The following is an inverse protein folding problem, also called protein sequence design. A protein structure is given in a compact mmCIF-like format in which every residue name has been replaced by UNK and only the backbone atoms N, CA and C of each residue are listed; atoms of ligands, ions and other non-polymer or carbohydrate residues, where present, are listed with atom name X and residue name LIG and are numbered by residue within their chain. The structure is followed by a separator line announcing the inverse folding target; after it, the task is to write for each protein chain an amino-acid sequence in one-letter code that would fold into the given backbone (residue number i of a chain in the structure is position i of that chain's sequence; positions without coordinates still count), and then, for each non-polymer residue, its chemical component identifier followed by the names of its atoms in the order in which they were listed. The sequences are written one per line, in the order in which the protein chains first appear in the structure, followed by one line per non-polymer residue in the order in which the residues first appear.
data_IF_670624256429
#
_entry.id   IF_670624256429
#
_cell.length_a   1.000
_cell.length_b   1.000
_cell.length_c   1.000
_cell.angle_alpha   90.00
_cell.angle_beta   90.00
_cell.angle_gamma   90.00
#
_symmetry.space_group_name_H-M   'P 1'
#
loop_
_entity.id
_entity.type
_entity.pdbx_description
1 polymer ?
#
# COMPACT_ATOMS: atom_id res chain seq x y z
N UNK A 1 -37.43 -3.86 13.01
CA UNK A 1 -36.56 -3.71 11.62
C UNK A 1 -36.45 -2.40 11.16
N UNK A 2 -35.75 -1.60 11.70
CA UNK A 2 -35.36 -0.21 11.17
C UNK A 2 -35.10 0.33 10.46
N UNK A 3 -35.89 0.92 9.34
CA UNK A 3 -36.10 1.73 8.37
C UNK A 3 -34.52 2.35 8.04
N UNK A 4 -33.65 2.73 8.59
CA UNK A 4 -32.66 3.03 8.53
C UNK A 4 -31.09 2.38 7.04
N UNK A 5 -31.62 0.68 6.48
CA UNK A 5 -30.57 0.77 5.93
C UNK A 5 -30.95 1.27 3.94
N UNK A 6 -32.69 1.81 3.80
CA UNK A 6 -32.87 2.38 3.15
C UNK A 6 -32.18 3.83 2.68
N UNK A 7 -32.05 4.51 4.02
CA UNK A 7 -31.19 6.14 4.18
C UNK A 7 -30.01 5.69 3.77
N UNK A 8 -29.01 4.84 4.17
CA UNK A 8 -27.65 4.11 3.96
C UNK A 8 -27.67 4.17 2.65
N UNK A 9 -28.53 2.92 2.19
CA UNK A 9 -28.08 2.41 1.18
C UNK A 9 -28.12 3.34 -0.10
N UNK A 10 -29.33 4.42 -0.13
CA UNK A 10 -29.41 5.47 -0.53
C UNK A 10 -28.07 6.52 -0.61
N UNK A 11 -27.69 6.82 0.34
CA UNK A 11 -26.19 7.57 0.81
C UNK A 11 -24.93 6.71 0.15
N UNK A 12 -25.45 5.51 0.38
CA UNK A 12 -23.77 4.70 -0.32
C UNK A 12 -24.12 4.67 -1.95
N UNK A 13 -25.30 4.18 -2.67
CA UNK A 13 -25.23 4.51 -3.47
C UNK A 13 -25.16 5.30 -4.46
N UNK A 14 -25.60 6.56 -4.12
CA UNK A 14 -25.07 8.27 -4.43
C UNK A 14 -23.68 7.99 -4.49
N UNK A 15 -22.53 7.91 -3.55
CA UNK A 15 -21.66 7.60 -3.16
C UNK A 15 -21.02 6.83 -4.67
N UNK A 16 -21.30 5.42 -4.48
CA UNK A 16 -20.98 4.07 -5.64
C UNK A 16 -21.20 4.80 -7.09
N UNK A 17 -22.03 5.62 -7.40
CA UNK A 17 -22.81 5.84 -8.50
C UNK A 17 -21.68 7.16 -9.06
N UNK A 18 -20.84 8.23 -8.19
CA UNK A 18 -19.65 8.83 -8.40
C UNK A 18 -18.75 8.17 -8.96
N UNK A 19 -18.48 7.62 -7.98
CA UNK A 19 -16.43 6.63 -8.04
C UNK A 19 -17.00 5.68 -9.45
N UNK A 20 -18.00 4.86 -9.66
CA UNK A 20 -18.13 4.08 -11.01
C UNK A 20 -18.16 5.15 -11.93
N UNK A 21 -18.38 6.39 -11.87
CA UNK A 21 -18.47 7.30 -12.92
C UNK A 21 -16.99 7.48 -13.33
N UNK A 22 -16.28 7.87 -12.02
CA UNK A 22 -14.69 7.82 -12.28
C UNK A 22 -13.70 6.85 -12.55
N UNK A 23 -13.91 5.59 -11.94
CA UNK A 23 -13.57 4.36 -12.39
C UNK A 23 -13.65 3.86 -13.97
N UNK A 24 -15.19 4.58 -14.93
CA UNK A 24 -15.28 3.97 -16.17
C UNK A 24 -14.55 5.27 -16.77
N UNK A 25 -14.16 6.65 -16.33
CA UNK A 25 -13.92 7.47 -17.48
C UNK A 25 -12.16 7.24 -17.25
N UNK A 26 -11.73 6.05 -16.28
CA UNK A 26 -9.98 6.07 -16.07
C UNK A 26 -9.94 4.69 -16.88
N UNK A 27 -11.12 3.73 -16.94
CA UNK A 27 -11.17 2.28 -17.84
C UNK A 27 -10.82 2.68 -19.22
N UNK A 28 -11.75 3.95 -19.62
CA UNK A 28 -11.58 4.30 -21.12
C UNK A 28 -10.51 4.46 -21.37
N UNK A 29 -9.99 5.64 -20.67
CA UNK A 29 -8.52 6.28 -21.12
C UNK A 29 -7.60 5.40 -20.93
N UNK A 30 -7.43 3.91 -20.17
CA UNK A 30 -6.66 2.91 -20.06
C UNK A 30 -7.04 2.45 -21.39
N UNK A 31 -8.49 2.10 -21.69
CA UNK A 31 -8.26 1.08 -22.98
C UNK A 31 -7.97 1.46 -23.99
N UNK A 32 -8.08 2.84 -24.16
CA UNK A 32 -7.73 3.92 -25.34
C UNK A 32 -5.94 4.29 -25.37
N UNK A 33 -5.06 4.26 -24.25
CA UNK A 33 -4.19 4.25 -24.09
C UNK A 33 -3.43 2.65 -24.86
N UNK A 34 -4.34 1.91 -24.34
CA UNK A 34 -3.63 0.33 -24.54
C UNK A 34 -3.96 -0.31 -26.47
N UNK A 35 -4.93 0.98 -26.77
CA UNK A 35 -5.04 0.45 -27.92
C UNK A 35 -4.30 1.32 -29.22
N UNK A 36 -3.52 2.54 -28.47
CA UNK A 36 -3.01 3.35 -29.57
C UNK A 36 -1.61 2.26 -29.47
N UNK A 37 -0.98 1.85 -28.22
CA UNK A 37 0.34 1.31 -28.45
C UNK A 37 -0.07 -0.27 -28.52
N UNK A 38 -0.84 -1.00 -28.99
CA UNK A 38 -1.12 -2.12 -29.57
C UNK A 38 -1.18 -1.70 -31.09
N UNK A 39 -1.67 -0.43 -31.49
CA UNK A 39 -1.44 -0.29 -33.13
C UNK A 39 0.10 0.40 -33.55
N UNK A 40 0.34 1.61 -32.62
CA UNK A 40 2.09 2.03 -33.39
C UNK A 40 2.67 1.08 -33.89
N UNK A 41 2.95 0.06 -33.50
CA UNK A 41 4.19 -0.72 -34.53
C UNK A 41 3.80 -1.50 -35.71
N UNK A 42 2.54 -1.58 -35.78
CA UNK A 42 2.22 -1.89 -36.76
C UNK A 42 1.46 -0.74 -37.74
N UNK A 43 1.51 0.29 -37.80
CA UNK A 43 1.26 1.60 -38.46
C UNK A 43 3.15 1.81 -38.77
N UNK A 44 3.69 2.24 -37.39
CA UNK A 44 5.04 2.38 -37.82
C UNK A 44 6.10 1.75 -38.72
N UNK A 45 5.63 -0.25 -39.03
CA UNK A 45 6.26 -0.79 -40.15
C UNK A 45 5.44 -0.70 -41.09
N UNK A 46 3.87 -0.57 -41.50
CA UNK A 46 3.61 0.09 -42.69
C UNK A 46 4.17 1.06 -43.48
N UNK A 47 4.29 2.38 -42.52
CA UNK A 47 4.73 3.32 -42.71
C UNK A 47 6.39 3.58 -43.29
N UNK A 48 6.77 2.95 -42.32
CA UNK A 48 8.55 2.81 -42.62
C UNK A 48 8.81 1.81 -43.84
N UNK A 49 8.29 0.44 -44.10
CA UNK A 49 8.50 -0.05 -45.23
C UNK A 49 7.44 0.42 -46.50
N UNK A 50 6.55 0.95 -46.42
CA UNK A 50 5.53 2.13 -47.46
C UNK A 50 6.78 2.87 -47.98
N UNK A 51 7.34 3.99 -47.31
CA UNK A 51 8.38 4.75 -47.56
C UNK A 51 9.38 4.35 -48.07
N UNK A 52 10.16 3.31 -47.85
CA UNK A 52 11.08 2.92 -48.20
C UNK A 52 11.16 2.09 -49.78
N UNK A 53 9.89 1.86 -50.27
CA UNK A 53 9.52 1.12 -51.48
C UNK A 53 9.08 2.57 -52.03
N UNK A 54 8.61 3.35 -51.90
CA UNK A 54 8.56 4.68 -52.43
C UNK A 54 9.64 5.25 -52.90
N UNK A 55 10.52 5.30 -52.26
CA UNK A 55 12.31 5.91 -52.35
C UNK A 55 12.52 4.85 -53.63
N UNK A 56 11.98 4.00 -53.85
CA UNK A 56 12.78 3.09 -55.11
C UNK A 56 13.59 1.97 -54.86
N UNK A 57 13.69 1.47 -53.16
CA UNK A 57 14.78 0.66 -52.70
C UNK A 57 13.99 -1.09 -52.67
N UNK A 58 14.77 -1.74 -53.16
CA UNK A 58 14.03 -3.35 -52.85
C UNK A 58 14.14 -3.80 -51.53
N UNK A 59 13.00 -3.91 -51.53
CA UNK A 59 12.47 -5.24 -50.02
C UNK A 59 12.97 -6.28 -50.11
N UNK A 60 13.62 -6.56 -49.19
CA UNK A 60 13.93 -8.23 -48.95
C UNK A 60 13.67 -8.73 -48.01
N UNK A 61 12.80 -10.09 -48.25
CA UNK A 61 12.51 -10.41 -47.69
C UNK A 61 13.30 -10.78 -45.83
N UNK A 62 14.44 -10.91 -45.84
CA UNK A 62 15.48 -10.94 -45.05
C UNK A 62 15.59 -9.41 -44.15
N UNK A 63 15.46 -8.55 -44.76
CA UNK A 63 15.21 -7.37 -44.14
C UNK A 63 14.23 -7.09 -43.10
N UNK A 64 12.79 -7.35 -44.14
CA UNK A 64 11.34 -7.25 -43.50
C UNK A 64 11.63 -7.94 -42.53
N UNK A 65 11.31 -9.06 -42.05
CA UNK A 65 11.39 -10.37 -41.03
C UNK A 65 12.81 -9.53 -39.61
N UNK A 66 13.50 -9.15 -40.17
CA UNK A 66 14.73 -8.28 -39.29
C UNK A 66 14.52 -7.22 -38.74
N UNK A 67 13.41 -6.35 -39.17
CA UNK A 67 13.09 -4.68 -38.74
C UNK A 67 12.03 -5.38 -38.21
N UNK A 68 11.36 -6.04 -38.46
CA UNK A 68 9.45 -6.32 -37.52
C UNK A 68 10.54 -7.16 -36.24
N UNK A 69 11.33 -8.05 -35.99
CA UNK A 69 11.75 -8.79 -35.50
C UNK A 69 12.25 -7.23 -34.10
N UNK A 70 13.16 -6.41 -34.66
CA UNK A 70 13.71 -4.97 -34.22
C UNK A 70 12.43 -4.21 -33.61
N UNK A 71 11.21 -4.09 -34.28
CA UNK A 71 10.36 -3.70 -33.58
C UNK A 71 9.68 -4.26 -32.71
N UNK A 72 9.44 -5.54 -33.16
CA UNK A 72 8.85 -6.42 -31.87
C UNK A 72 9.30 -6.15 -30.51
N UNK A 73 11.16 -6.57 -30.18
CA UNK A 73 11.55 -6.30 -29.09
C UNK A 73 11.87 -4.83 -28.32
N UNK A 74 10.99 -3.96 -29.35
CA UNK A 74 10.97 -2.64 -28.64
C UNK A 74 9.78 -2.15 -28.06
N UNK A 75 8.76 -3.13 -28.82
CA UNK A 75 7.40 -2.85 -27.91
C UNK A 75 7.21 -3.10 -26.37
N UNK A 76 7.96 -4.00 -25.59
CA UNK A 76 7.69 -4.49 -24.52
C UNK A 76 8.48 -3.52 -23.58
N UNK A 77 9.30 -2.36 -23.79
CA UNK A 77 9.56 -1.58 -22.71
C UNK A 77 8.73 -0.18 -23.47
N UNK A 78 8.45 0.09 -24.15
CA UNK A 78 7.55 1.32 -24.78
C UNK A 78 6.10 0.78 -24.07
N UNK A 79 5.93 -0.28 -24.05
CA UNK A 79 4.40 -0.27 -23.25
C UNK A 79 4.46 -0.67 -21.88
N UNK A 80 5.69 -0.99 -20.81
CA UNK A 80 6.01 -0.58 -19.43
C UNK A 80 5.86 0.86 -19.35
N UNK A 81 6.06 1.67 -19.92
CA UNK A 81 6.39 3.41 -19.64
C UNK A 81 5.64 3.92 -18.51
N UNK A 82 4.30 3.40 -19.47
CA UNK A 82 3.41 4.34 -19.12
C UNK A 82 2.66 3.57 -17.56
N UNK A 83 3.04 2.05 -17.09
CA UNK A 83 3.26 2.00 -15.66
C UNK A 83 3.78 2.33 -14.87
N UNK A 84 4.73 2.67 -15.39
CA UNK A 84 5.94 3.37 -14.67
C UNK A 84 5.49 4.95 -14.31
N UNK A 85 5.12 5.23 -14.73
CA UNK A 85 4.05 7.14 -14.74
C UNK A 85 3.15 6.76 -13.77
N UNK A 86 2.47 5.60 -13.70
CA UNK A 86 1.26 5.73 -13.04
C UNK A 86 1.94 5.19 -11.57
N UNK A 87 2.77 4.29 -11.48
CA UNK A 87 3.17 3.93 -10.09
C UNK A 87 3.98 5.26 -9.55
N UNK A 88 4.87 6.19 -10.39
CA UNK A 88 5.27 7.08 -10.27
C UNK A 88 4.27 8.18 -9.25
N UNK A 89 3.02 8.30 -9.94
CA UNK A 89 2.26 9.30 -9.64
C UNK A 89 1.54 8.92 -8.58
N UNK A 90 1.07 8.03 -7.83
CA UNK A 90 0.54 7.17 -7.16
C UNK A 90 1.26 7.13 -5.67
N UNK A 91 2.73 6.91 -5.76
CA UNK A 91 3.55 6.82 -4.49
C UNK A 91 3.61 8.85 -4.07
N UNK A 92 3.86 9.55 -5.07
CA UNK A 92 3.95 11.32 -4.42
C UNK A 92 2.73 12.17 -3.86
N UNK A 93 1.88 11.07 -3.55
CA UNK A 93 0.63 11.64 -2.88
C UNK A 93 0.07 12.74 -1.45
N UNK A 94 1.85 11.95 -1.13
CA UNK A 94 1.80 13.00 0.29
C UNK A 94 1.08 12.46 1.74
N UNK A 95 0.63 10.59 1.56
CA UNK A 95 -0.10 10.16 2.75
C UNK A 95 0.92 10.09 3.63
N UNK A 96 1.91 10.07 4.08
CA UNK A 96 3.23 9.70 4.93
C UNK A 96 3.34 11.34 5.15
N UNK A 97 3.49 12.61 4.25
CA UNK A 97 3.44 14.21 4.66
C UNK A 97 2.46 14.23 5.31
N UNK A 98 0.98 13.78 5.02
CA UNK A 98 -0.22 14.30 6.11
C UNK A 98 0.63 13.49 7.50
N UNK A 99 0.85 12.47 7.84
CA UNK A 99 0.68 11.75 8.76
C UNK A 99 2.20 12.53 9.76
N UNK A 100 3.34 12.62 9.08
CA UNK A 100 4.19 13.68 9.61
C UNK A 100 3.83 15.07 9.82
N UNK A 101 3.01 15.66 9.17
CA UNK A 101 2.03 16.84 10.03
C UNK A 101 1.33 16.48 11.17
N UNK A 102 0.81 15.66 10.93
CA UNK A 102 -0.14 15.41 12.49
C UNK A 102 0.86 14.88 13.51
N UNK A 103 2.02 14.32 13.34
CA UNK A 103 2.92 13.74 14.55
C UNK A 103 3.90 15.16 14.77
N UNK A 104 3.70 16.63 13.86
CA UNK A 104 4.15 17.52 14.40
C UNK A 104 5.63 17.77 13.47
N UNK A 105 5.96 16.75 12.99
CA UNK A 105 7.29 16.40 12.13
C UNK A 105 7.40 17.65 11.10
N UNK A 106 6.23 17.88 10.66
CA UNK A 106 6.61 18.97 9.13
C UNK A 106 5.83 20.02 10.00
N UNK A 107 6.28 21.46 9.47
CA UNK A 107 6.31 22.89 9.84
C UNK A 107 4.97 23.42 9.12
N UNK A 108 3.60 23.40 10.23
CA UNK A 108 2.66 23.66 9.55
C UNK A 108 2.41 24.99 9.02
N UNK A 109 1.95 25.73 8.31
CA UNK A 109 2.17 26.92 7.38
C UNK A 109 0.73 27.89 7.65
N UNK A 110 -0.49 26.98 7.82
CA UNK A 110 -1.55 27.37 7.69
C UNK A 110 -2.46 26.65 8.69
N UNK A 111 -3.30 27.00 9.62
CA UNK A 111 -4.28 25.85 10.21
C UNK A 111 -3.78 25.81 11.79
N UNK A 112 -4.31 24.78 12.44
CA UNK A 112 -4.00 24.12 13.96
C UNK A 112 -4.33 22.63 13.63
N UNK A 113 -3.35 21.60 14.40
CA UNK A 113 -3.44 20.31 15.08
C UNK A 113 -3.85 20.28 16.37
N UNK A 114 -4.50 19.63 16.96
CA UNK A 114 -4.42 19.18 18.10
C UNK A 114 -4.82 17.89 17.99
N UNK A 115 -4.07 17.15 19.23
CA UNK A 115 -3.90 16.21 19.64
C UNK A 115 -4.03 15.86 20.90
N UNK A 116 -5.21 14.81 21.09
CA UNK A 116 -5.50 14.35 22.65
C UNK A 116 -4.74 13.05 22.90
N UNK A 117 -4.18 12.71 23.34
CA UNK A 117 -3.84 11.52 24.16
C UNK A 117 -2.79 10.93 23.21
N UNK A 118 -2.00 9.96 23.87
CA UNK A 118 -0.63 8.92 23.50
C UNK A 118 -0.96 8.68 21.56
N UNK A 119 0.36 8.74 21.08
CA UNK A 119 0.30 8.19 19.73
C UNK A 119 1.38 7.43 19.29
N UNK A 120 0.63 6.59 18.66
CA UNK A 120 2.31 5.51 18.14
C UNK A 120 2.01 5.58 16.76
N UNK A 121 3.33 5.39 15.77
CA UNK A 121 3.61 5.49 14.81
C UNK A 121 4.45 4.64 14.51
N UNK A 122 4.13 3.77 12.99
CA UNK A 122 4.50 2.71 12.73
C UNK A 122 4.48 3.01 11.11
N UNK A 123 5.82 3.09 10.50
CA UNK A 123 6.43 3.56 9.52
C UNK A 123 6.24 2.75 8.50
N UNK A 124 6.07 2.98 6.76
CA UNK A 124 5.82 2.01 6.15
C UNK A 124 7.16 0.86 6.02
N UNK A 125 8.75 1.56 6.29
CA UNK A 125 9.91 1.35 6.53
C UNK A 125 10.09 1.24 7.83
N UNK A 126 10.01 -0.01 8.68
CA UNK A 126 10.03 -0.48 9.98
C UNK A 126 11.35 -0.08 10.61
N UNK A 127 12.06 0.70 11.26
CA UNK A 127 13.32 0.65 12.23
C UNK A 127 13.40 -0.24 13.49
N UNK A 128 14.24 -1.44 13.03
CA UNK A 128 14.12 -2.18 14.14
C UNK A 128 15.66 -1.67 14.85
N UNK A 129 15.57 -2.45 16.38
CA UNK A 129 16.54 -1.91 17.28
C UNK A 129 17.49 -3.44 17.23
N UNK A 130 18.93 -2.94 17.68
CA UNK A 130 19.65 -4.46 18.06
C UNK A 130 19.36 -4.37 18.90
N UNK A 131 19.11 -6.05 19.45
CA UNK A 131 18.44 -6.60 20.60
C UNK A 131 17.63 -7.93 20.25
N UNK A 132 17.20 -8.29 21.05
CA UNK A 132 16.53 -9.71 20.95
C UNK A 132 15.27 -9.05 20.81
N UNK A 133 13.95 -10.13 19.79
CA UNK A 133 12.93 -10.15 19.66
C UNK A 133 11.93 -9.30 20.59
N UNK A 134 12.12 -9.97 21.61
CA UNK A 134 11.56 -9.65 23.29
C UNK A 134 11.79 -8.15 23.37
N UNK A 135 12.82 -7.61 23.35
CA UNK A 135 13.39 -6.37 23.54
C UNK A 135 13.05 -5.23 22.51
N UNK A 136 12.36 -5.57 21.22
CA UNK A 136 12.38 -4.98 20.11
C UNK A 136 10.57 -4.46 20.66
N UNK A 137 9.62 -6.16 20.87
CA UNK A 137 8.33 -5.17 21.02
C UNK A 137 8.24 -4.50 22.18
N UNK A 138 8.59 -5.06 23.50
CA UNK A 138 8.46 -3.98 24.95
C UNK A 138 9.01 -2.99 25.08
N UNK A 139 9.96 -2.65 23.90
CA UNK A 139 10.03 -1.11 23.83
C UNK A 139 10.52 -0.31 24.89
N UNK A 140 10.86 -0.89 26.05
CA UNK A 140 10.79 0.21 27.54
C UNK A 140 9.71 -0.56 28.23
N UNK A 141 8.83 -0.71 27.88
CA UNK A 141 7.82 -1.49 28.97
C UNK A 141 8.10 -2.75 29.38
N UNK A 142 7.21 -2.82 30.89
CA UNK A 142 7.43 -4.24 31.81
C UNK A 142 6.76 -5.30 30.42
N UNK A 143 7.40 -6.19 31.16
CA UNK A 143 7.11 -7.85 30.40
C UNK A 143 5.96 -8.13 31.20
N UNK A 144 4.72 -8.19 29.98
CA UNK A 144 3.42 -9.23 30.63
C UNK A 144 2.42 -9.89 29.85
N UNK A 145 3.39 -11.37 30.04
CA UNK A 145 3.26 -12.41 29.42
C UNK A 145 1.65 -13.09 28.33
N UNK A 146 0.60 -12.16 29.18
CA UNK A 146 -0.91 -12.73 28.59
C UNK A 146 -0.88 -11.47 27.51
N UNK A 147 -0.59 -10.46 27.28
CA UNK A 147 0.15 -9.10 26.17
C UNK A 147 0.43 -9.64 25.12
N UNK A 148 1.77 -10.25 26.16
CA UNK A 148 2.50 -10.40 24.70
C UNK A 148 2.31 -11.46 23.92
N UNK A 149 1.70 -12.35 24.38
CA UNK A 149 1.29 -13.88 24.05
C UNK A 149 0.11 -13.50 22.75
N UNK A 150 -1.06 -12.29 23.36
CA UNK A 150 -2.12 -12.29 22.46
C UNK A 150 -1.82 -11.58 21.48
N UNK A 151 -0.35 -10.44 21.36
CA UNK A 151 0.35 -9.51 20.70
C UNK A 151 1.00 -10.40 19.86
N UNK A 152 1.69 -11.54 19.89
CA UNK A 152 2.53 -12.04 19.23
C UNK A 152 1.12 -12.92 18.23
N UNK A 153 0.48 -13.26 18.22
CA UNK A 153 -0.93 -14.39 17.64
C UNK A 153 -1.49 -12.76 16.46
N UNK A 154 -2.02 -11.90 17.40
CA UNK A 154 -2.53 -10.90 16.75
C UNK A 154 -2.04 -10.59 15.37
N UNK A 155 -0.62 -10.70 15.63
CA UNK A 155 0.29 -10.31 14.54
C UNK A 155 0.89 -11.51 13.31
N UNK A 156 0.57 -12.77 13.50
CA UNK A 156 0.68 -13.65 13.10
C UNK A 156 2.41 -13.79 13.02
N UNK A 157 3.11 -13.34 14.30
CA UNK A 157 4.92 -13.80 14.16
C UNK A 157 5.15 -14.94 15.23
N UNK A 158 3.97 -15.68 15.69
CA UNK A 158 4.06 -17.09 17.10
C UNK A 158 4.92 -17.33 16.49
N UNK A 159 4.36 -18.14 14.69
CA UNK A 159 4.77 -19.07 14.12
C UNK A 159 6.75 -18.89 13.51
N UNK A 160 7.06 -17.68 13.02
CA UNK A 160 7.91 -17.54 12.84
C UNK A 160 9.00 -17.39 14.14
N UNK A 161 8.59 -16.88 15.22
CA UNK A 161 9.63 -16.69 16.37
C UNK A 161 10.24 -18.50 16.78
N UNK A 162 8.74 -19.26 16.86
CA UNK A 162 9.17 -20.47 17.22
C UNK A 162 10.20 -20.97 16.54
N UNK A 163 10.27 -20.88 15.24
CA UNK A 163 11.20 -21.31 14.00
C UNK A 163 12.80 -20.39 14.36
N UNK A 164 12.81 -19.42 15.28
CA UNK A 164 13.77 -18.98 15.51
C UNK A 164 14.97 -19.58 17.08
N UNK A 165 16.25 -20.02 16.34
CA UNK A 165 17.10 -20.53 17.56
C UNK A 165 16.89 -19.80 18.33
N UNK A 166 16.31 -20.17 19.81
CA UNK A 166 16.09 -19.35 20.88
C UNK A 166 15.00 -18.18 21.02
N UNK A 167 13.87 -18.58 20.33
CA UNK A 167 12.71 -18.04 20.36
C UNK A 167 12.56 -16.70 20.19
N UNK A 168 11.70 -15.96 21.34
CA UNK A 168 11.60 -14.62 21.41
C UNK A 168 12.81 -13.56 22.01
N UNK A 169 13.77 -14.53 22.53
CA UNK A 169 14.90 -14.23 23.02
C UNK A 169 16.37 -14.12 21.67
N UNK A 170 15.50 -14.63 20.44
CA UNK A 170 16.43 -14.62 19.31
C UNK A 170 17.26 -12.84 18.99
N UNK A 171 18.68 -12.88 18.90
CA UNK A 171 18.98 -11.61 18.63
C UNK A 171 18.87 -11.35 17.02
N UNK A 172 18.34 -9.84 17.01
CA UNK A 172 18.23 -9.14 15.67
C UNK A 172 19.74 -8.16 15.69
N UNK A 173 20.44 -8.18 14.43
CA UNK A 173 21.22 -7.45 14.64
C UNK A 173 20.83 -5.93 13.94
N UNK A 174 21.41 -5.29 13.41
CA UNK A 174 21.84 -3.88 13.21
C UNK A 174 20.57 -3.50 12.45
N UNK A 175 19.54 -2.75 12.06
CA UNK A 175 18.42 -2.33 11.56
C UNK A 175 18.03 -4.07 10.81
N UNK A 176 17.69 -5.19 11.49
CA UNK A 176 16.91 -6.37 11.67
C UNK A 176 17.55 -6.54 10.10
N UNK A 177 18.85 -6.99 10.07
CA UNK A 177 19.44 -7.82 8.87
C UNK A 177 18.77 -9.13 8.40
N UNK A 178 18.67 -9.71 9.41
CA UNK A 178 18.34 -10.92 9.63
C UNK A 178 16.67 -11.18 9.57
N UNK A 179 15.53 -10.36 9.42
CA UNK A 179 14.84 -10.30 9.10
C UNK A 179 13.99 -10.21 7.74
N UNK A 180 13.30 -10.57 7.23
CA UNK A 180 12.25 -10.89 5.73
C UNK A 180 11.36 -9.01 5.99
N UNK A 181 11.06 -8.81 4.92
CA UNK A 181 10.34 -7.42 5.00
C UNK A 181 9.41 -7.61 5.73
N UNK A 182 8.36 -8.56 5.95
CA UNK A 182 7.10 -8.50 6.02
C UNK A 182 7.57 -9.20 7.67
N UNK A 183 8.22 -10.00 8.20
CA UNK A 183 8.61 -9.81 9.39
C UNK A 183 8.90 -8.72 10.45
N UNK A 184 9.57 -7.75 9.66
CA UNK A 184 9.71 -6.33 10.34
C UNK A 184 8.85 -5.58 10.02
N UNK A 185 7.99 -5.03 9.17
CA UNK A 185 6.62 -5.04 9.68
C UNK A 185 5.51 -5.09 10.39
N UNK A 186 5.84 -7.06 10.52
CA UNK A 186 5.03 -7.08 12.09
C UNK A 186 5.44 -7.28 13.04
N UNK A 187 6.83 -7.45 13.03
CA UNK A 187 7.23 -6.65 14.25
C UNK A 187 6.95 -5.37 14.85
N UNK A 188 7.30 -4.17 14.31
CA UNK A 188 7.18 -3.21 14.59
C UNK A 188 5.44 -2.64 14.55
N UNK A 189 4.73 -3.41 13.69
CA UNK A 189 3.27 -3.45 14.57
C UNK A 189 2.74 -3.94 15.80
N UNK A 190 3.58 -5.17 16.02
CA UNK A 190 3.53 -5.78 17.63
C UNK A 190 4.04 -5.00 18.77
N UNK A 191 5.01 -4.47 18.08
CA UNK A 191 5.84 -3.54 19.11
C UNK A 191 4.29 -2.32 19.46
N UNK A 192 4.03 -1.97 18.29
CA UNK A 192 3.12 -0.77 18.46
C UNK A 192 1.39 -1.32 19.33
N UNK A 193 1.16 -1.98 19.29
CA UNK A 193 0.13 -2.59 19.65
C UNK A 193 0.63 -2.86 20.97
N UNK A 194 1.57 -3.61 21.14
CA UNK A 194 1.95 -3.74 23.16
C UNK A 194 2.23 -2.38 23.85
N UNK A 195 2.45 -1.09 23.45
CA UNK A 195 2.54 -0.27 23.16
C UNK A 195 1.39 0.53 24.04
N UNK A 196 -0.01 -0.19 23.31
CA UNK A 196 -1.42 0.44 23.52
C UNK A 196 -1.97 1.95 23.90
N UNK A 197 -0.64 2.74 23.05
CA UNK A 197 -1.33 4.26 22.58
C UNK A 197 -2.97 4.37 22.46
N UNK A 198 -3.32 5.74 23.01
CA UNK A 198 -4.88 6.29 22.25
C UNK A 198 -4.92 6.02 20.61
N UNK A 199 -3.53 6.43 20.13
CA UNK A 199 -4.19 6.78 18.65
C UNK A 199 -3.10 6.17 18.26
N UNK A 200 -3.18 5.74 16.95
CA UNK A 200 -2.68 4.59 16.22
C UNK A 200 -2.12 5.28 14.74
N UNK A 201 -1.33 5.60 13.94
CA UNK A 201 -1.08 5.98 13.05
C UNK A 201 -0.26 4.46 12.20
N UNK A 202 -1.12 4.17 11.29
CA UNK A 202 -0.44 2.92 10.48
C UNK A 202 0.20 3.56 9.16
N UNK A 203 1.28 3.15 8.30
CA UNK A 203 1.80 3.91 7.37
C UNK A 203 1.69 2.34 6.05
N UNK A 204 1.08 1.89 5.16
CA UNK A 204 1.21 0.98 4.73
C UNK A 204 2.24 -0.11 5.35
N UNK A 205 1.66 -0.76 5.97
CA UNK A 205 2.03 -1.44 7.07
C UNK A 205 1.89 -2.98 6.51
N UNK A 206 1.29 -3.60 5.67
CA UNK A 206 0.25 -4.52 5.20
C UNK A 206 0.91 -4.80 4.06
N UNK A 207 1.74 -3.78 3.13
CA UNK A 207 2.42 -3.91 1.31
C UNK A 207 3.15 -5.29 1.82
N UNK A 208 4.14 -5.26 2.96
CA UNK A 208 5.26 -6.63 2.96
C UNK A 208 4.54 -7.87 3.29
N UNK A 209 3.69 -7.69 3.21
CA UNK A 209 3.07 -9.48 3.79
C UNK A 209 2.28 -9.97 2.63
N UNK A 210 2.09 -11.08 2.79
CA UNK A 210 1.74 -12.20 1.92
C UNK A 210 -0.53 -12.12 2.00
N UNK A 211 -1.27 -12.17 1.33
CA UNK A 211 -2.16 -11.75 1.16
C UNK A 211 -3.13 -12.26 2.39
N UNK A 212 -2.76 -13.93 2.77
CA UNK A 212 -3.40 -14.50 4.13
C UNK A 212 -3.00 -13.64 4.98
N UNK A 213 -2.10 -13.93 5.58
CA UNK A 213 -1.27 -12.78 6.86
C UNK A 213 -1.72 -11.73 6.93
N UNK A 214 -1.81 -11.25 5.78
CA UNK A 214 -2.41 -9.27 5.70
C UNK A 214 -4.11 -9.34 5.96
N UNK A 215 -4.33 -10.54 5.95
CA UNK A 215 -6.26 -10.64 6.36
C UNK A 215 -6.19 -10.75 7.94
N UNK A 216 -5.42 -11.75 8.28
CA UNK A 216 -5.18 -11.93 9.38
C UNK A 216 -4.76 -10.94 10.52
N UNK A 217 -3.76 -10.01 9.97
CA UNK A 217 -3.47 -8.67 10.88
C UNK A 217 -4.50 -8.16 11.03
N UNK A 218 -5.31 -7.90 9.73
CA UNK A 218 -6.37 -6.81 9.75
C UNK A 218 -7.70 -7.48 10.71
N UNK A 219 -7.92 -8.21 10.76
CA UNK A 219 -8.82 -8.75 11.59
C UNK A 219 -8.89 -9.16 13.18
N UNK A 220 -7.81 -9.25 13.21
CA UNK A 220 -6.94 -9.91 14.67
C UNK A 220 -6.03 -9.34 15.44
N UNK A 221 -5.35 -8.51 14.66
CA UNK A 221 -4.58 -6.95 15.22
C UNK A 221 -5.69 -5.82 14.64
N UNK A 222 -5.25 -5.18 13.64
CA UNK A 222 -6.01 -3.78 13.38
C UNK A 222 -7.24 -3.85 13.70
N UNK A 223 -8.11 -4.28 13.68
CA UNK A 223 -9.72 -4.75 13.33
C UNK A 223 -10.01 -5.09 14.74
N UNK A 224 -9.13 -6.41 15.75
CA UNK A 224 -9.15 -7.20 16.63
C UNK A 224 -9.37 -6.71 18.00
N UNK A 225 -9.62 -7.29 19.12
CA UNK A 225 -9.70 -6.62 20.46
C UNK A 225 -8.86 -5.82 21.15
N UNK A 226 -8.09 -6.25 20.74
CA UNK A 226 -6.49 -5.28 20.99
C UNK A 226 -6.52 -3.93 20.61
N UNK A 227 -7.23 -2.95 19.32
CA UNK A 227 -7.53 -2.00 19.18
C UNK A 227 -8.86 -1.57 18.90
N UNK A 228 -10.08 -2.62 19.94
CA UNK A 228 -11.01 -1.95 19.48
C UNK A 228 -11.63 -0.89 19.85
N UNK A 229 -10.62 -0.29 21.31
CA UNK A 229 -11.31 1.12 22.15
C UNK A 229 -10.25 2.53 21.34
N UNK A 230 -9.56 1.58 20.59
CA UNK A 230 -8.44 3.00 19.64
C UNK A 230 -8.75 3.79 19.07
N UNK A 231 -7.91 4.90 18.79
CA UNK A 231 -8.44 5.56 17.19
C UNK A 231 -6.90 5.28 16.48
N UNK A 232 -7.61 4.42 15.05
CA UNK A 232 -6.73 4.02 14.11
C UNK A 232 -6.74 4.70 13.10
N UNK A 233 -5.86 5.30 12.68
CA UNK A 233 -5.20 6.02 11.12
C UNK A 233 -4.48 5.46 10.38
N UNK A 234 -4.85 4.54 9.30
CA UNK A 234 -4.55 3.92 7.72
C UNK A 234 -4.11 4.52 6.79
N UNK A 235 -3.23 4.72 6.33
CA UNK A 235 -2.33 4.96 5.23
C UNK A 235 -2.32 3.97 4.50
N UNK A 236 -3.21 3.44 3.30
CA UNK A 236 -2.77 2.10 2.64
C UNK A 236 -3.39 2.68 0.83
N UNK A 237 -2.53 1.85 0.21
CA UNK A 237 -2.88 1.63 -1.31
C UNK A 237 -3.45 0.49 -2.09
N UNK A 238 -3.79 -0.70 -0.62
CA UNK A 238 -4.89 -1.58 -0.87
C UNK A 238 -6.28 -1.28 -0.32
N UNK A 239 -7.05 -1.15 -1.76
CA UNK A 239 -8.02 -0.76 -1.97
C UNK A 239 -9.13 -1.84 -1.17
N UNK A 240 -8.49 -2.94 -1.20
CA UNK A 240 -9.69 -4.07 -0.58
C UNK A 240 -10.01 -3.94 0.89
N UNK A 241 -8.87 -2.79 1.39
CA UNK A 241 -9.06 -2.92 2.96
C UNK A 241 -10.54 -1.75 3.50
N UNK A 242 -10.07 -0.55 2.04
CA UNK A 242 -11.01 0.72 2.83
C UNK A 242 -13.08 0.43 2.65
N UNK A 243 -13.13 -0.75 2.72
CA UNK A 243 -14.29 -0.82 3.38
C UNK A 243 -15.17 -1.25 4.66
N UNK A 244 -14.18 -0.96 5.75
CA UNK A 244 -14.51 -1.26 6.61
C UNK A 244 -14.44 -0.42 7.99
N UNK A 245 -15.13 -0.68 8.92
CA UNK A 245 -15.99 0.22 10.02
C UNK A 245 -14.79 0.40 11.39
N UNK A 246 -14.83 1.87 11.71
CA UNK A 246 -14.18 2.20 12.57
C UNK A 246 -12.61 2.32 12.60
N UNK A 247 -12.01 2.69 11.06
CA UNK A 247 -10.96 2.93 10.72
C UNK A 247 -10.95 4.27 10.12
N UNK A 248 -10.19 5.33 10.23
CA UNK A 248 -10.08 6.59 9.43
C UNK A 248 -9.28 6.19 8.32
N UNK A 249 -9.64 6.14 6.88
CA UNK A 249 -8.95 6.17 5.51
C UNK A 249 -8.51 7.64 5.36
N UNK A 250 -7.19 7.33 4.87
CA UNK A 250 -6.60 8.84 4.27
C UNK A 250 -5.98 8.26 2.80
N UNK A 251 -6.92 7.99 1.96
CA UNK A 251 -6.51 7.64 0.63
C UNK A 251 -6.36 9.44 0.01
N UNK A 252 -4.76 9.94 -0.03
CA UNK A 252 -4.48 10.88 -0.94
C UNK A 252 -4.61 10.25 -2.25
N UNK A 253 -5.41 10.67 -3.55
CA UNK A 253 -4.82 10.30 -4.42
C UNK A 253 -5.74 11.75 -5.16
N UNK A 254 -5.28 12.37 -6.42
CA UNK A 254 -5.46 13.80 -7.20
C UNK A 254 -6.80 13.76 -7.06
N UNK A 255 -7.19 12.80 -7.52
CA UNK A 255 -9.36 12.92 -7.89
C UNK A 255 -10.00 12.83 -6.45
N UNK A 256 -9.49 11.82 -5.27
CA UNK A 256 -10.17 11.65 -4.32
C UNK A 256 -9.30 12.36 -3.11
N UNK A 257 -10.03 13.78 -2.22
CA UNK A 257 -9.64 13.80 -1.38
C UNK A 257 -11.29 13.37 -0.50
N UNK A 258 -10.92 12.09 -0.02
CA UNK A 258 -12.04 11.42 0.78
C UNK A 258 -11.18 11.00 2.27
N UNK A 259 -11.54 12.11 3.22
CA UNK A 259 -11.55 11.93 4.43
C UNK A 259 -13.05 11.32 4.78
N UNK A 260 -12.98 9.97 4.93
CA UNK A 260 -14.04 9.30 5.84
C UNK A 260 -14.01 8.90 6.55
N UNK A 261 -14.57 9.94 7.77
CA UNK A 261 -14.56 9.23 9.27
C UNK A 261 -15.54 8.33 9.07
N UNK A 262 -15.63 7.02 9.44
CA UNK A 262 -17.21 5.99 9.54
C UNK A 262 -17.08 5.16 10.90
#
# INVERSE_FOLDING_TARGET
MYGWELLFMSWLKEIRSSEVKHLSTRKYLDAWCVFFWATTPTLFSLFTFGLFTLMGYQLDAAMVFTCLALFNTLISPLNSFPWVINGLIDVGSGKSSLLNSILKEMRLIHGSIYLGGSITYVPQVPWILSGTIRENILFGKAYDSTRYSDVLEACALDIDISLMVGGDMAYIGDKGVNLSGGQRARLALARAIYHGSDIFMLDDVLSAVDAQVAWWILHNAILGPLMNQHTRVLCTHNIQIVNLRGILYVSLGRHKRSLRLS
#
